data_IF_758487507915
#
_entry.id   IF_758487507915
#
_cell.length_a   1.000
_cell.length_b   1.000
_cell.length_c   1.000
_cell.angle_alpha   90.00
_cell.angle_beta   90.00
_cell.angle_gamma   90.00
#
_symmetry.space_group_name_H-M   'P 1'
#
loop_
_entity.id
_entity.type
_entity.pdbx_description
1 polymer ?
#
# COMPACT_ATOMS: atom_id res chain seq x y z
N UNK A 1 47.66 62.10 -26.93
CA UNK A 1 47.06 61.31 -27.76
C UNK A 1 47.33 59.76 -27.81
N UNK A 2 46.22 58.85 -27.67
CA UNK A 2 46.48 57.36 -27.27
C UNK A 2 46.71 56.69 -26.35
N UNK A 3 46.13 56.24 -25.63
CA UNK A 3 46.08 54.96 -24.11
C UNK A 3 46.95 53.88 -24.84
N UNK A 4 47.48 53.07 -24.10
CA UNK A 4 47.31 52.02 -23.90
C UNK A 4 46.23 51.39 -23.03
N UNK A 5 45.65 50.51 -23.37
CA UNK A 5 44.68 49.60 -22.06
C UNK A 5 45.77 48.21 -22.11
N UNK A 6 46.25 48.23 -20.98
CA UNK A 6 46.96 46.70 -20.50
C UNK A 6 46.24 46.38 -18.94
N UNK A 7 45.29 45.11 -19.90
CA UNK A 7 44.37 44.27 -19.00
C UNK A 7 45.47 43.47 -17.72
N UNK A 8 46.20 44.03 -16.81
CA UNK A 8 46.56 43.06 -15.91
C UNK A 8 45.24 42.23 -15.18
N UNK A 9 45.11 41.03 -14.48
CA UNK A 9 46.09 40.38 -13.55
C UNK A 9 45.67 39.09 -13.54
N UNK A 10 46.46 38.16 -12.91
CA UNK A 10 47.21 37.08 -12.88
C UNK A 10 45.85 35.76 -12.13
N UNK A 11 46.04 34.83 -12.19
CA UNK A 11 45.72 33.53 -11.93
C UNK A 11 45.66 33.24 -9.97
N UNK A 12 45.14 33.03 -9.30
CA UNK A 12 45.50 31.81 -8.21
C UNK A 12 44.40 31.74 -7.40
N UNK A 13 43.19 31.28 -7.80
CA UNK A 13 42.46 30.97 -6.15
C UNK A 13 41.89 29.36 -6.57
N UNK A 14 42.12 28.43 -6.03
CA UNK A 14 42.70 27.76 -5.01
C UNK A 14 40.95 26.53 -4.36
N UNK A 15 41.43 25.27 -5.42
CA UNK A 15 40.21 24.84 -5.20
C UNK A 15 39.91 24.36 -3.22
N UNK A 16 39.04 24.16 -2.78
CA UNK A 16 38.62 22.96 -1.34
C UNK A 16 38.05 23.47 -0.46
N UNK A 17 36.88 23.53 -0.39
CA UNK A 17 36.32 22.98 1.27
C UNK A 17 34.61 22.94 1.40
N UNK A 18 33.84 22.16 0.48
CA UNK A 18 32.56 22.10 0.54
C UNK A 18 32.75 20.85 1.77
N UNK A 19 32.71 20.99 2.99
CA UNK A 19 32.50 19.71 4.10
C UNK A 19 30.68 19.11 3.74
N UNK A 20 30.66 18.31 3.04
CA UNK A 20 29.22 17.80 3.31
C UNK A 20 29.09 16.74 4.45
N UNK A 21 28.79 17.57 5.38
CA UNK A 21 28.19 16.63 6.56
C UNK A 21 27.21 16.03 6.12
N UNK A 22 27.47 15.00 5.63
CA UNK A 22 26.13 13.53 5.32
C UNK A 22 26.38 12.96 6.57
N UNK A 23 25.83 13.19 7.41
CA UNK A 23 25.02 12.65 8.75
C UNK A 23 24.13 11.09 8.32
N UNK A 24 25.00 10.19 8.03
CA UNK A 24 23.92 9.26 7.31
C UNK A 24 23.32 8.61 8.74
N UNK A 25 22.54 9.15 9.14
CA UNK A 25 21.23 8.51 9.75
C UNK A 25 20.99 7.15 9.19
N UNK A 26 21.69 6.19 9.00
CA UNK A 26 20.82 4.83 8.79
C UNK A 26 20.15 4.12 9.99
N UNK A 27 18.96 5.18 9.41
CA UNK A 27 17.62 4.33 10.03
C UNK A 27 17.44 3.17 10.14
N UNK A 28 18.07 2.09 10.95
CA UNK A 28 17.33 0.86 10.88
C UNK A 28 15.82 0.61 10.28
N UNK A 29 15.84 0.44 9.28
CA UNK A 29 14.52 0.69 8.34
C UNK A 29 14.23 -1.04 8.84
N UNK A 30 13.24 -1.05 9.53
CA UNK A 30 12.13 -2.02 10.06
C UNK A 30 11.56 -2.77 9.01
N UNK A 31 12.33 -3.75 8.30
CA UNK A 31 12.61 -4.88 7.37
C UNK A 31 10.83 -4.48 7.12
N UNK A 32 9.75 -4.27 6.17
CA UNK A 32 8.83 -4.09 6.20
C UNK A 32 8.22 -5.76 5.67
N UNK A 33 7.53 -6.50 6.78
CA UNK A 33 7.77 -8.12 6.34
C UNK A 33 6.81 -7.86 5.25
N UNK A 34 6.48 -8.47 4.26
CA UNK A 34 6.14 -8.70 2.98
C UNK A 34 5.01 -8.48 2.90
N UNK A 35 3.99 -7.25 2.85
CA UNK A 35 2.72 -7.37 3.29
C UNK A 35 1.59 -8.66 1.95
N UNK A 36 0.89 -9.24 3.11
CA UNK A 36 0.10 -9.97 2.99
C UNK A 36 -1.22 -9.78 1.52
N UNK A 37 -1.23 -10.09 0.47
CA UNK A 37 -2.69 -9.69 -0.06
C UNK A 37 -3.61 -10.90 -0.59
N UNK A 38 -4.80 -10.57 0.35
CA UNK A 38 -6.17 -11.79 0.61
C UNK A 38 -6.58 -12.23 -0.87
N UNK A 39 -6.00 -13.60 -0.48
CA UNK A 39 -6.62 -14.26 -2.09
C UNK A 39 -8.00 -14.47 -1.57
N UNK A 40 -8.15 -14.29 -3.15
CA UNK A 40 -9.67 -14.35 -4.02
C UNK A 40 -10.59 -15.48 -3.24
N UNK A 41 -9.94 -16.91 -2.25
CA UNK A 41 -10.66 -18.06 -2.00
C UNK A 41 -11.06 -17.25 -0.65
N UNK A 42 -9.93 -17.18 -0.01
CA UNK A 42 -10.73 -16.20 1.79
C UNK A 42 -11.76 -15.58 1.45
N UNK A 43 -11.43 -14.44 0.63
CA UNK A 43 -12.58 -13.43 0.13
C UNK A 43 -14.02 -13.93 0.05
N UNK A 44 -14.22 -15.31 -0.44
CA UNK A 44 -15.10 -16.09 -1.05
C UNK A 44 -15.90 -16.40 0.35
N UNK A 45 -14.97 -17.28 0.83
CA UNK A 45 -15.38 -18.36 2.29
C UNK A 45 -15.92 -17.22 3.27
N UNK A 46 -15.38 -16.00 3.15
CA UNK A 46 -16.12 -14.74 4.02
C UNK A 46 -17.45 -13.99 3.42
N UNK A 47 -17.42 -14.10 1.83
CA UNK A 47 -18.71 -13.66 2.16
C UNK A 47 -19.75 -14.66 1.38
N UNK A 48 -19.37 -16.06 1.34
CA UNK A 48 -20.25 -16.93 1.31
C UNK A 48 -20.93 -17.35 2.63
N UNK A 49 -19.86 -17.05 3.77
CA UNK A 49 -20.46 -16.93 5.19
C UNK A 49 -21.56 -16.70 5.82
N UNK A 50 -21.81 -15.02 5.23
CA UNK A 50 -22.42 -13.99 5.13
C UNK A 50 -23.30 -13.84 4.21
N UNK A 51 -23.46 -14.47 3.34
CA UNK A 51 -24.68 -14.46 2.08
C UNK A 51 -24.15 -15.71 1.34
N UNK A 52 -25.44 -17.15 1.70
CA UNK A 52 -25.26 -17.74 0.81
C UNK A 52 -25.14 -18.20 -0.52
N UNK A 53 -25.58 -17.10 -1.20
CA UNK A 53 -25.84 -16.77 -2.70
C UNK A 53 -24.63 -16.63 -3.76
N UNK A 54 -23.48 -16.16 -2.74
CA UNK A 54 -22.60 -16.04 -3.22
C UNK A 54 -21.50 -17.51 -3.66
N UNK A 55 -21.57 -17.28 -4.91
CA UNK A 55 -21.17 -19.01 -5.40
C UNK A 55 -19.52 -18.50 -6.03
N UNK A 56 -19.18 -17.58 -6.36
CA UNK A 56 -18.03 -16.86 -6.83
C UNK A 56 -17.49 -15.91 -6.75
N UNK A 57 -16.30 -15.11 -6.89
CA UNK A 57 -15.68 -14.01 -6.86
C UNK A 57 -14.39 -13.96 -7.63
N UNK A 58 -14.55 -12.93 -8.43
CA UNK A 58 -13.02 -12.25 -8.91
C UNK A 58 -12.49 -11.23 -8.67
N UNK A 59 -11.05 -10.82 -7.73
CA UNK A 59 -10.16 -10.29 -7.38
C UNK A 59 -10.05 -9.56 -8.69
N UNK A 60 -10.00 -7.75 -8.43
CA UNK A 60 -9.66 -7.26 -9.31
C UNK A 60 -8.39 -6.64 -8.89
N UNK A 61 -8.70 -5.99 -7.58
CA UNK A 61 -7.30 -5.19 -6.81
C UNK A 61 -7.53 -4.81 -5.53
N UNK A 62 -6.09 -4.89 -4.70
CA UNK A 62 -6.57 -4.48 -3.43
C UNK A 62 -5.36 -2.89 -3.38
N UNK A 63 -6.13 -2.38 -2.44
CA UNK A 63 -5.48 -1.05 -2.13
C UNK A 63 -5.13 -1.46 -0.29
N UNK A 64 -4.08 -1.34 0.09
CA UNK A 64 -3.83 -1.36 1.51
C UNK A 64 -3.43 0.08 2.11
N UNK A 65 -4.06 0.23 3.31
CA UNK A 65 -3.53 1.48 4.30
C UNK A 65 -3.68 1.31 5.74
N UNK A 66 -2.51 2.14 6.07
CA UNK A 66 -1.80 1.55 7.57
C UNK A 66 -1.93 3.20 8.22
N UNK A 67 -2.67 3.31 9.03
CA UNK A 67 -2.73 4.50 9.63
C UNK A 67 -1.69 4.99 10.56
N UNK A 68 -0.84 4.17 11.15
CA UNK A 68 0.16 4.25 11.83
C UNK A 68 1.69 3.75 10.77
N UNK A 69 1.43 4.03 9.61
CA UNK A 69 2.90 3.52 8.87
C UNK A 69 3.89 4.29 9.22
N UNK A 70 5.44 4.30 9.11
CA UNK A 70 6.31 4.78 9.48
C UNK A 70 6.42 5.35 10.97
N UNK A 71 5.34 4.80 11.74
CA UNK A 71 5.95 4.97 13.61
C UNK A 71 6.63 3.65 13.73
N UNK A 72 7.58 3.60 15.42
CA UNK A 72 8.27 2.88 15.20
C UNK A 72 7.37 1.67 15.70
N UNK A 73 7.39 0.06 15.80
CA UNK A 73 6.47 -0.88 16.28
C UNK A 73 4.93 -1.10 15.61
N UNK A 74 5.03 -0.41 14.41
CA UNK A 74 3.78 -0.21 13.25
C UNK A 74 4.21 -1.69 12.76
N UNK A 75 3.14 -2.71 12.73
CA UNK A 75 3.46 -3.73 11.66
C UNK A 75 2.00 -3.89 10.89
N UNK A 76 1.81 -5.32 10.01
CA UNK A 76 1.15 -5.34 9.21
C UNK A 76 -0.24 -5.76 9.81
N UNK A 77 -0.14 -5.96 10.62
CA UNK A 77 -1.68 -6.23 12.06
C UNK A 77 -2.82 -4.92 11.63
N UNK A 78 -2.05 -3.75 11.21
CA UNK A 78 -2.86 -2.40 11.55
C UNK A 78 -2.89 -2.34 9.80
N UNK A 79 -2.78 -2.72 8.90
CA UNK A 79 -2.88 -2.92 7.88
C UNK A 79 -4.98 -3.11 7.10
N UNK A 80 -5.52 -2.34 6.91
CA UNK A 80 -6.78 -1.94 6.39
C UNK A 80 -6.36 -2.53 4.80
N UNK A 81 -7.76 -3.44 4.33
CA UNK A 81 -7.04 -3.57 3.02
C UNK A 81 -9.24 -3.10 2.06
N UNK A 82 -8.98 -2.76 1.28
CA UNK A 82 -9.81 -2.21 0.36
C UNK A 82 -9.68 -3.08 -0.97
N UNK A 83 -10.62 -3.72 -1.15
CA UNK A 83 -10.52 -4.72 -2.26
C UNK A 83 -11.63 -4.90 -3.17
N UNK A 84 -11.61 -4.60 -4.42
CA UNK A 84 -12.52 -4.46 -5.42
C UNK A 84 -12.68 -5.93 -6.36
N UNK A 85 -13.86 -6.55 -5.79
CA UNK A 85 -14.50 -8.09 -6.22
C UNK A 85 -15.39 -7.96 -7.21
N UNK A 86 -15.68 -8.32 -8.35
CA UNK A 86 -16.92 -9.22 -9.10
C UNK A 86 -17.20 -10.26 -8.17
N UNK A 87 -18.45 -10.21 -7.54
CA UNK A 87 -19.43 -11.21 -6.85
C UNK A 87 -20.32 -11.82 -7.43
N UNK A 88 -20.44 -12.79 -8.07
CA UNK A 88 -21.63 -13.89 -8.79
C UNK A 88 -22.03 -14.33 -7.60
N UNK A 89 -23.72 -13.91 -7.49
CA UNK A 89 -24.78 -14.83 -6.84
C UNK A 89 -25.98 -15.60 -7.48
N UNK A 90 -26.05 -16.38 -6.80
CA UNK A 90 -27.09 -17.37 -7.68
C UNK A 90 -28.62 -16.61 -6.91
N UNK A 91 -29.58 -16.47 -7.72
CA UNK A 91 -31.00 -16.08 -6.90
C UNK A 91 -31.68 -17.58 -7.40
N UNK A 92 -32.24 -18.12 -6.08
CA UNK A 92 -33.09 -19.44 -6.59
C UNK A 92 -34.15 -19.66 -6.82
N UNK A 93 -34.79 -18.04 -6.79
CA UNK A 93 -36.27 -17.96 -6.76
C UNK A 93 -36.48 -18.03 -8.73
N UNK A 94 -35.33 -17.10 -9.00
CA UNK A 94 -35.13 -16.53 -10.81
C UNK A 94 -34.61 -17.57 -11.77
N UNK A 95 -33.39 -18.75 -10.99
CA UNK A 95 -32.82 -19.89 -11.63
C UNK A 95 -31.41 -19.17 -12.01
N UNK A 96 -31.29 -17.82 -11.99
CA UNK A 96 -30.06 -17.29 -12.17
C UNK A 96 -29.12 -16.59 -11.52
N UNK A 97 -27.88 -16.69 -12.31
CA UNK A 97 -26.67 -15.75 -12.21
C UNK A 97 -26.52 -13.96 -11.97
N UNK A 98 -26.30 -13.33 -11.02
CA UNK A 98 -25.84 -12.10 -11.39
C UNK A 98 -25.32 -11.90 -11.33
N UNK A 99 -24.00 -10.70 -11.79
CA UNK A 99 -22.72 -10.46 -11.55
C UNK A 99 -22.47 -9.13 -10.56
N UNK A 100 -22.03 -8.68 -9.58
CA UNK A 100 -22.14 -7.37 -9.61
C UNK A 100 -20.58 -7.27 -8.93
N UNK A 101 -20.21 -5.38 -9.33
CA UNK A 101 -19.03 -5.20 -8.62
C UNK A 101 -19.51 -4.47 -7.00
N UNK A 102 -18.48 -5.07 -6.16
CA UNK A 102 -18.37 -4.54 -5.20
C UNK A 102 -17.02 -4.03 -3.94
N UNK A 103 -16.84 -3.00 -3.22
CA UNK A 103 -15.54 -3.03 -2.53
C UNK A 103 -16.01 -3.72 -1.26
N UNK A 104 -14.87 -5.25 -1.05
CA UNK A 104 -14.66 -5.44 0.37
C UNK A 104 -14.07 -4.80 0.99
N UNK A 105 -13.96 -4.79 2.79
CA UNK A 105 -13.07 -4.19 3.50
C UNK A 105 -12.75 -5.39 4.70
N UNK A 106 -11.20 -5.43 4.50
CA UNK A 106 -10.77 -6.20 4.99
C UNK A 106 -9.57 -6.00 5.93
N UNK A 107 -9.11 -6.81 7.26
CA UNK A 107 -8.19 -6.56 8.09
C UNK A 107 -7.78 -7.97 8.37
N UNK A 108 -6.24 -8.00 8.68
CA UNK A 108 -5.70 -9.28 8.85
C UNK A 108 -6.13 -10.21 10.74
N UNK A 109 -6.76 -10.91 10.91
CA UNK A 109 -6.86 -11.42 12.12
C UNK A 109 -5.73 -11.49 13.05
N UNK A 110 -6.06 -11.59 14.30
CA UNK A 110 -4.61 -11.91 15.57
C UNK A 110 -4.35 -13.28 15.33
N UNK A 111 -4.94 -14.24 15.12
CA UNK A 111 -4.47 -15.70 15.00
C UNK A 111 -4.09 -16.30 13.52
N UNK A 112 -3.09 -15.52 12.70
CA UNK A 112 -2.31 -16.52 12.04
C UNK A 112 -2.83 -16.91 11.15
N UNK A 113 -3.24 -15.73 10.12
CA UNK A 113 -3.46 -15.79 8.55
C UNK A 113 -4.84 -16.12 8.57
N UNK A 114 -5.44 -15.27 9.13
CA UNK A 114 -6.92 -15.00 9.17
C UNK A 114 -7.16 -13.65 7.67
N UNK A 115 -8.61 -13.51 7.24
CA UNK A 115 -8.90 -12.09 7.03
C UNK A 115 -10.31 -12.25 7.60
N UNK A 116 -11.04 -10.82 8.19
CA UNK A 116 -12.17 -10.35 8.48
C UNK A 116 -13.45 -9.45 7.83
N UNK A 117 -13.73 -9.22 7.69
CA UNK A 117 -15.02 -8.71 6.86
C UNK A 117 -14.96 -7.24 8.23
N UNK A 118 -14.61 -6.39 8.01
CA UNK A 118 -14.70 -5.18 8.24
C UNK A 118 -16.26 -3.89 7.50
N UNK A 119 -16.87 -3.23 8.61
CA UNK A 119 -17.94 -2.06 8.05
C UNK A 119 -16.91 -1.23 7.22
N UNK A 120 -17.32 -0.35 6.70
CA UNK A 120 -16.81 0.94 5.40
C UNK A 120 -16.43 2.18 6.42
N UNK A 121 -16.72 1.75 7.61
CA UNK A 121 -16.56 2.91 8.05
C UNK A 121 -16.27 2.71 9.62
N UNK A 122 -15.44 1.35 9.76
CA UNK A 122 -14.87 1.62 11.27
C UNK A 122 -13.34 1.82 10.94
#
# INVERSE_FOLDING_TARGET
>A
MFKPFQLKTRISTGVVSSLLLLGSLTGCGVQDAAREIPKANAILQLLHTQDRSVIQIKLQQCQVGNLFAGQTGTSSKYDLYSCQVHVERFDDEYKQSFIQEQTVYLRPFDSDIGWQLIAPNE
#
